data_IF_348806204820
#
_entry.id   IF_348806204820
#
_cell.length_a   1.000
_cell.length_b   1.000
_cell.length_c   1.000
_cell.angle_alpha   90.00
_cell.angle_beta   90.00
_cell.angle_gamma   90.00
#
_symmetry.space_group_name_H-M   'P 1'
#
loop_
_entity.id
_entity.type
_entity.pdbx_description
1 polymer ?
#
# COMPACT_ATOMS: atom_id res chain seq x y z
N UNK A 1 1.91 25.53 -0.04
CA UNK A 1 1.99 24.49 0.80
C UNK A 1 1.61 22.94 -0.18
N UNK A 2 2.07 22.12 -0.38
CA UNK A 2 1.72 20.75 -0.73
C UNK A 2 1.35 20.30 0.57
N UNK A 3 0.01 19.82 0.54
CA UNK A 3 -1.05 19.37 1.90
C UNK A 3 0.57 17.71 1.70
N UNK A 4 0.52 17.19 3.38
CA UNK A 4 1.35 15.92 3.18
C UNK A 4 0.42 14.85 2.34
N UNK A 5 1.38 14.19 1.92
CA UNK A 5 0.58 12.97 1.04
C UNK A 5 0.06 11.94 2.12
N UNK A 6 -1.28 11.76 2.27
CA UNK A 6 -1.95 11.13 2.92
C UNK A 6 -1.67 9.94 2.39
N UNK A 7 -0.91 9.44 2.96
CA UNK A 7 -0.50 7.56 2.40
C UNK A 7 -1.70 6.53 2.86
N UNK A 8 -2.34 7.00 3.78
CA UNK A 8 -3.58 6.24 3.66
C UNK A 8 -4.94 6.45 2.81
N UNK A 9 -4.82 7.71 2.22
CA UNK A 9 -5.57 7.46 0.65
C UNK A 9 -5.04 6.66 -0.23
N UNK A 10 -4.11 7.29 -0.27
CA UNK A 10 -3.16 6.05 -1.87
C UNK A 10 -3.13 4.82 -1.49
N UNK A 11 -3.09 4.21 -0.17
CA UNK A 11 -3.50 2.89 0.23
C UNK A 11 -4.85 2.74 0.22
N UNK A 12 -6.17 3.21 0.16
CA UNK A 12 -6.82 3.06 -0.14
C UNK A 12 -7.24 2.69 -1.68
N UNK A 13 -6.99 3.97 -2.57
CA UNK A 13 -7.35 3.57 -3.94
C UNK A 13 -6.41 2.31 -4.25
N UNK A 14 -5.51 2.06 -4.25
CA UNK A 14 -4.88 0.34 -4.31
C UNK A 14 -5.20 -0.77 -3.77
N UNK A 15 -5.86 -0.68 -2.22
CA UNK A 15 -7.09 -1.34 -2.23
C UNK A 15 -8.24 -1.33 -2.39
N UNK A 16 -9.22 -0.99 -3.25
CA UNK A 16 -10.07 -0.30 -4.09
C UNK A 16 -9.94 -1.07 -5.56
N UNK A 17 -8.69 -0.83 -6.43
CA UNK A 17 -8.04 -1.22 -7.26
C UNK A 17 -7.90 -2.63 -7.55
N UNK A 18 -7.19 -3.45 -6.07
CA UNK A 18 -7.12 -5.05 -5.97
C UNK A 18 -8.70 -5.94 -5.86
N UNK A 19 -9.42 -4.56 -5.29
CA UNK A 19 -10.78 -5.24 -5.20
C UNK A 19 -11.28 -5.31 -6.63
N UNK A 20 -11.30 -4.54 -7.42
CA UNK A 20 -11.73 -4.56 -8.64
C UNK A 20 -11.33 -5.57 -9.51
N UNK A 21 -9.86 -5.95 -9.45
CA UNK A 21 -9.34 -7.19 -10.19
C UNK A 21 -9.17 -8.79 -9.40
N UNK A 22 -10.20 -9.00 -8.43
CA UNK A 22 -10.41 -9.86 -8.14
C UNK A 22 -9.17 -10.30 -6.95
N UNK A 23 -8.13 -9.41 -6.56
CA UNK A 23 -7.57 -9.42 -5.82
C UNK A 23 -7.60 -9.06 -4.23
N UNK A 24 -8.18 -10.19 -4.10
CA UNK A 24 -9.23 -9.44 -2.41
C UNK A 24 -8.38 -9.71 -1.19
N UNK A 25 -7.78 -11.39 -1.49
CA UNK A 25 -6.61 -11.47 -0.16
C UNK A 25 -5.12 -10.41 -0.17
N UNK A 26 -4.66 -9.54 -1.03
CA UNK A 26 -3.61 -8.31 -1.32
C UNK A 26 -4.35 -7.68 -0.80
N UNK A 27 -5.62 -7.11 -0.72
CA UNK A 27 -6.34 -5.93 -0.62
C UNK A 27 -6.54 -6.24 1.09
N UNK A 28 -7.06 -7.21 1.72
CA UNK A 28 -7.24 -7.74 2.98
C UNK A 28 -6.06 -7.06 3.56
N UNK A 29 -4.80 -8.15 3.17
CA UNK A 29 -3.36 -7.49 3.83
C UNK A 29 -3.01 -5.95 3.88
N UNK A 30 -3.44 -5.21 2.88
CA UNK A 30 -3.15 -3.69 3.13
C UNK A 30 -4.25 -3.25 4.04
N UNK A 31 -4.97 -3.61 3.88
CA UNK A 31 -6.57 -3.25 4.84
C UNK A 31 -6.03 -3.39 6.18
N UNK A 32 -5.60 -4.70 6.36
CA UNK A 32 -5.39 -5.20 7.96
C UNK A 32 -4.08 -4.30 8.25
N UNK A 33 -2.81 -3.92 7.52
CA UNK A 33 -1.78 -3.53 8.01
C UNK A 33 -2.09 -1.72 8.35
N UNK A 34 -3.62 -0.97 7.78
CA UNK A 34 -3.64 -0.11 8.42
C UNK A 34 -4.49 -0.32 9.82
N UNK A 35 -5.64 -1.17 9.90
CA UNK A 35 -6.33 -1.21 10.82
C UNK A 35 -5.73 -1.72 12.32
N UNK A 36 -4.79 -3.10 12.33
CA UNK A 36 -4.04 -3.53 13.04
C UNK A 36 -3.04 -3.68 12.93
N UNK A 37 -2.48 -1.63 13.23
CA UNK A 37 -1.19 -1.18 13.63
C UNK A 37 -1.22 -0.99 14.75
N UNK A 38 -0.55 -0.99 15.90
CA UNK A 38 -0.11 -0.49 17.09
C UNK A 38 0.29 1.27 16.92
N UNK A 39 1.40 1.54 16.29
CA UNK A 39 2.15 2.54 16.18
C UNK A 39 1.80 3.18 15.03
N UNK A 40 1.61 4.47 14.22
CA UNK A 40 2.31 4.70 12.81
C UNK A 40 3.12 4.29 12.56
N UNK A 41 4.66 3.98 12.90
CA UNK A 41 5.61 3.03 12.17
C UNK A 41 5.79 1.71 12.55
N UNK A 42 4.52 1.13 12.79
CA UNK A 42 4.53 -0.45 12.57
C UNK A 42 3.69 -0.42 11.10
N UNK A 43 2.73 0.58 11.06
CA UNK A 43 1.51 0.64 9.65
C UNK A 43 2.23 0.99 8.60
N UNK A 44 3.38 1.97 9.04
CA UNK A 44 4.03 1.91 7.51
C UNK A 44 4.87 0.86 7.45
N UNK A 45 5.93 0.39 8.11
CA UNK A 45 6.06 -0.82 7.76
C UNK A 45 5.65 -2.37 7.44
N UNK A 46 4.62 -2.13 7.95
CA UNK A 46 3.29 -3.15 7.07
C UNK A 46 3.10 -3.36 6.02
N UNK A 47 2.31 -1.58 5.78
CA UNK A 47 2.34 -1.36 4.48
C UNK A 47 3.30 -1.38 3.35
N UNK A 48 4.68 -0.94 3.61
CA UNK A 48 5.94 -1.00 2.52
C UNK A 48 5.94 -2.83 2.57
N UNK A 49 5.71 -3.39 3.53
CA UNK A 49 5.79 -4.85 3.02
C UNK A 49 4.97 -5.62 2.38
N UNK A 50 3.77 -5.47 2.71
CA UNK A 50 2.47 -6.07 1.40
C UNK A 50 2.69 -4.63 0.14
N UNK A 51 3.26 -3.63 -0.26
CA UNK A 51 2.98 -2.98 -1.34
C UNK A 51 4.38 -3.78 -1.89
N UNK A 52 5.63 -4.33 -1.46
CA UNK A 52 6.72 -4.98 -2.16
C UNK A 52 6.10 -6.10 -2.62
N UNK A 53 5.21 -7.09 -2.16
CA UNK A 53 4.69 -8.55 -2.42
C UNK A 53 3.69 -8.30 -3.44
N UNK A 54 2.88 -7.26 -3.47
CA UNK A 54 1.97 -6.47 -4.60
C UNK A 54 2.73 -6.32 -6.14
N UNK A 55 4.11 -5.28 -5.75
CA UNK A 55 5.04 -5.62 -6.94
C UNK A 55 5.58 -7.06 -7.59
N UNK A 56 5.26 -7.86 -7.02
CA UNK A 56 6.09 -8.95 -7.30
C UNK A 56 5.51 -10.15 -7.30
N UNK A 57 3.55 -9.69 -7.72
CA UNK A 57 2.77 -10.98 -7.83
C UNK A 57 2.52 -10.45 -9.31
N UNK A 58 3.18 -11.45 -10.21
CA UNK A 58 3.00 -11.39 -11.49
C UNK A 58 1.17 -11.48 -12.29
N UNK A 59 0.47 -11.81 -11.40
CA UNK A 59 -1.11 -11.72 -11.70
C UNK A 59 -1.59 -10.45 -11.64
N UNK A 60 -1.12 -9.19 -11.01
CA UNK A 60 -1.45 -7.80 -10.39
C UNK A 60 -1.09 -7.09 -11.84
N UNK A 61 -2.13 -6.43 -12.33
CA UNK A 61 -1.99 -5.22 -13.28
C UNK A 61 -0.98 -4.39 -13.17
N UNK A 62 -0.64 -4.16 -13.86
CA UNK A 62 0.86 -2.95 -13.77
C UNK A 62 0.74 -1.64 -13.24
N UNK A 63 -0.45 -1.17 -13.96
CA UNK A 63 -0.79 -0.02 -13.30
C UNK A 63 -0.79 0.03 -11.68
N UNK A 64 -1.69 -0.91 -11.00
CA UNK A 64 -1.86 -0.98 -9.56
C UNK A 64 -0.01 -1.40 -9.21
N UNK A 65 0.50 -1.98 -9.70
CA UNK A 65 2.05 -1.94 -9.26
C UNK A 65 3.08 -0.74 -9.13
N UNK A 66 2.60 0.21 -10.25
CA UNK A 66 3.29 1.35 -9.95
C UNK A 66 2.41 2.15 -9.19
N UNK A 67 1.66 2.59 -9.08
CA UNK A 67 1.07 2.79 -7.80
C UNK A 67 1.70 2.27 -6.07
N UNK A 68 1.63 1.19 -6.48
CA UNK A 68 2.37 0.37 -4.66
C UNK A 68 3.66 0.65 -5.15
N UNK A 69 4.67 0.67 -6.26
CA UNK A 69 5.73 1.47 -6.17
C UNK A 69 6.18 2.62 -5.41
N UNK A 70 4.98 3.34 -5.91
CA UNK A 70 5.48 5.11 -5.77
C UNK A 70 4.65 5.21 -3.85
N UNK A 71 3.99 4.17 -3.76
CA UNK A 71 3.33 4.29 -2.40
C UNK A 71 4.88 4.08 -1.43
N UNK A 72 5.53 2.77 -1.64
CA UNK A 72 6.37 2.38 -1.24
C UNK A 72 7.93 3.31 -0.90
N UNK A 73 8.11 4.17 -1.91
CA UNK A 73 8.99 5.18 -1.87
C UNK A 73 8.65 5.94 -0.84
N UNK A 74 7.51 6.87 -1.26
CA UNK A 74 7.21 7.56 -0.18
C UNK A 74 7.20 6.84 1.48
N UNK A 75 6.78 5.66 1.70
CA UNK A 75 6.63 5.14 3.05
C UNK A 75 8.29 5.08 3.22
N UNK A 76 8.75 4.83 2.68
CA UNK A 76 10.77 4.78 2.79
C UNK A 76 11.16 6.01 3.22
N UNK A 77 11.08 7.09 2.16
CA UNK A 77 11.51 8.33 2.73
C UNK A 77 10.71 8.70 4.20
N UNK A 78 9.75 8.53 4.73
CA UNK A 78 9.24 8.61 6.18
C UNK A 78 9.84 8.19 7.16
N UNK A 79 10.71 6.63 7.21
CA UNK A 79 11.03 5.88 7.75
C UNK A 79 12.46 5.97 7.65
N UNK A 80 13.28 6.66 7.22
CA UNK A 80 14.58 6.88 6.95
C UNK A 80 15.37 8.01 7.85
#
# INVERSE_FOLDING_TARGET
>A
MNAPPNYYEEAMKIIDALKANDHIDDAEKLSDAIEYGSTSTEILMKLRYHLINIMKNNNIPSVIKVDARTLSEKINNILT
#
